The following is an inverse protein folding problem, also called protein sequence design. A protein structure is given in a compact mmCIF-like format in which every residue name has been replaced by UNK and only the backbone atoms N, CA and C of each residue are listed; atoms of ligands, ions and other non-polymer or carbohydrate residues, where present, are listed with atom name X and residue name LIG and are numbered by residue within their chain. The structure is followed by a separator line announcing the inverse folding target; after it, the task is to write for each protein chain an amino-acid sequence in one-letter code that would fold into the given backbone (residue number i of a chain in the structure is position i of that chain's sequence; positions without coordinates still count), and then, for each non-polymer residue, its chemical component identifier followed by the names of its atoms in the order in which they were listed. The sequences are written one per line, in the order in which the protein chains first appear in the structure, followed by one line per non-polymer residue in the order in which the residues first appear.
data_IF_377338593520
#
_entry.id   IF_377338593520
#
_cell.length_a   1.000
_cell.length_b   1.000
_cell.length_c   1.000
_cell.angle_alpha   90.00
_cell.angle_beta   90.00
_cell.angle_gamma   90.00
#
_symmetry.space_group_name_H-M   'P 1'
#
loop_
_entity.id
_entity.type
_entity.pdbx_description
1 polymer ?
#
# COMPACT_ATOMS: atom_id res chain seq x y z
N UNK A 1 8.72 13.92 -30.72
CA UNK A 1 8.79 13.82 -29.42
C UNK A 1 10.06 14.93 -28.91
N UNK A 2 9.50 16.08 -29.05
CA UNK A 2 10.47 17.09 -28.29
C UNK A 2 11.34 17.49 -28.41
N UNK A 3 12.17 18.04 -29.68
CA UNK A 3 13.54 18.82 -29.46
C UNK A 3 13.60 20.25 -28.67
N UNK A 4 14.31 20.13 -28.07
CA UNK A 4 14.51 20.57 -26.86
C UNK A 4 15.92 20.79 -26.37
N UNK A 5 16.69 22.25 -26.49
CA UNK A 5 18.23 22.22 -26.20
C UNK A 5 18.79 21.80 -25.20
N UNK A 6 18.61 20.67 -24.80
CA UNK A 6 19.57 19.50 -24.17
C UNK A 6 20.52 18.78 -24.84
N UNK A 7 21.46 19.36 -24.36
CA UNK A 7 23.10 18.66 -25.26
C UNK A 7 22.90 16.85 -24.87
N UNK A 8 22.80 16.45 -25.27
CA UNK A 8 23.35 14.75 -26.08
C UNK A 8 24.00 14.43 -24.63
N UNK A 9 25.50 14.74 -24.08
CA UNK A 9 25.74 14.59 -22.66
C UNK A 9 24.87 14.81 -21.38
N UNK A 10 23.93 15.77 -21.17
CA UNK A 10 22.89 15.54 -20.33
C UNK A 10 21.89 14.09 -20.22
N UNK A 11 22.06 13.24 -21.15
CA UNK A 11 21.51 12.21 -20.69
C UNK A 11 21.98 11.06 -19.80
N UNK A 12 20.97 10.95 -18.71
CA UNK A 12 21.41 9.47 -17.80
C UNK A 12 21.34 8.57 -18.43
N UNK A 13 22.87 7.73 -18.54
CA UNK A 13 22.70 6.45 -19.66
C UNK A 13 21.58 5.30 -18.89
N UNK A 14 20.35 5.36 -19.51
CA UNK A 14 19.64 4.29 -19.41
C UNK A 14 20.11 2.32 -18.81
N UNK A 15 19.81 2.79 -17.74
CA UNK A 15 20.65 1.24 -16.97
C UNK A 15 19.73 0.18 -17.87
N UNK A 16 19.97 -0.67 -18.84
CA UNK A 16 18.74 -1.74 -18.85
C UNK A 16 17.89 -2.32 -17.95
N UNK A 17 18.62 -2.75 -16.78
CA UNK A 17 18.53 -3.41 -15.39
C UNK A 17 17.70 -2.56 -14.54
N UNK A 18 17.92 -1.22 -14.78
CA UNK A 18 16.74 -0.76 -14.23
C UNK A 18 15.82 0.06 -14.65
N UNK A 19 15.61 -0.04 -15.89
CA UNK A 19 14.88 0.11 -16.86
C UNK A 19 13.76 -1.21 -16.72
N UNK A 20 14.22 -2.52 -16.86
CA UNK A 20 13.54 -3.80 -16.64
C UNK A 20 12.75 -3.68 -15.70
N UNK A 21 13.37 -3.54 -14.53
CA UNK A 21 12.88 -3.61 -12.96
C UNK A 21 11.86 -2.81 -12.88
N UNK A 22 11.82 -1.14 -13.23
CA UNK A 22 10.50 -0.20 -13.41
C UNK A 22 9.81 -0.88 -13.81
N UNK A 23 9.77 -1.53 -15.50
CA UNK A 23 9.00 -1.62 -15.99
C UNK A 23 8.07 -3.05 -15.49
N UNK A 24 8.56 -4.10 -14.88
CA UNK A 24 7.80 -5.15 -14.44
C UNK A 24 7.23 -4.25 -12.51
N UNK A 25 7.61 -3.28 -12.10
CA UNK A 25 7.19 -2.61 -10.73
C UNK A 25 5.71 -1.74 -11.60
N UNK A 26 6.00 -1.61 -12.82
CA UNK A 26 4.69 -0.79 -12.91
C UNK A 26 3.60 -1.45 -13.52
N UNK A 27 4.17 -2.99 -13.82
CA UNK A 27 3.16 -3.69 -14.18
C UNK A 27 2.79 -4.43 -13.15
N UNK A 28 3.25 -4.73 -11.83
CA UNK A 28 2.78 -5.18 -10.55
C UNK A 28 1.52 -5.11 -10.48
N UNK A 29 0.69 -4.37 -10.27
CA UNK A 29 -1.22 -4.68 -10.25
C UNK A 29 -1.54 -5.34 -11.31
N UNK A 30 -0.89 -4.95 -12.54
CA UNK A 30 -1.74 -6.08 -13.56
C UNK A 30 -1.31 -7.78 -13.22
N UNK A 31 -0.21 -7.76 -13.21
CA UNK A 31 0.35 -9.23 -12.83
C UNK A 31 -0.38 -9.81 -11.66
N UNK A 32 -0.49 -9.12 -10.88
CA UNK A 32 -1.22 -9.70 -9.16
C UNK A 32 -2.38 -10.41 -9.57
N UNK A 33 -1.82 -11.93 -8.62
CA UNK A 33 -2.44 -12.80 -8.94
C UNK A 33 -2.78 -13.71 -7.79
N UNK A 34 -3.86 -14.13 -6.99
CA UNK A 34 -4.16 -14.54 -5.17
C UNK A 34 -3.90 -15.81 -5.39
N UNK A 35 -2.63 -16.41 -5.24
CA UNK A 35 -2.02 -17.60 -4.80
C UNK A 35 -2.19 -18.16 -3.50
N UNK A 36 -2.05 -19.39 -3.34
CA UNK A 36 -1.75 -20.06 -1.99
C UNK A 36 -0.23 -19.34 -0.97
N UNK A 37 0.53 -19.04 -1.51
CA UNK A 37 1.58 -18.65 -1.44
C UNK A 37 1.28 -16.98 -0.74
N UNK A 38 1.06 -16.27 -1.18
CA UNK A 38 0.04 -14.46 -0.49
C UNK A 38 -1.06 -14.81 -0.18
N UNK A 39 -1.87 -15.50 0.17
CA UNK A 39 -3.38 -15.82 0.68
C UNK A 39 -2.99 -15.61 1.75
N UNK A 40 -2.09 -16.04 2.87
CA UNK A 40 -2.25 -15.93 4.60
C UNK A 40 -1.79 -14.55 4.53
N UNK A 41 -0.19 -13.96 4.06
CA UNK A 41 -0.43 -12.82 4.03
C UNK A 41 -1.19 -11.65 3.93
N UNK A 42 -2.00 -11.45 3.13
CA UNK A 42 -2.87 -10.70 2.33
C UNK A 42 -3.64 -10.75 3.58
N UNK A 43 -4.54 -12.33 3.96
CA UNK A 43 -5.36 -11.81 5.22
C UNK A 43 -5.09 -11.40 6.72
N UNK A 44 -3.78 -11.77 7.05
CA UNK A 44 -3.46 -11.15 7.78
C UNK A 44 -3.15 -9.22 7.60
N UNK A 45 -2.48 -8.90 6.77
CA UNK A 45 -2.36 -7.63 6.89
C UNK A 45 -3.28 -6.92 6.23
N UNK A 46 -3.99 -7.25 5.33
CA UNK A 46 -5.23 -6.63 4.96
C UNK A 46 -6.87 -6.65 5.83
N UNK A 47 -6.61 -7.58 6.94
CA UNK A 47 -7.94 -8.20 6.89
C UNK A 47 -7.84 -8.13 9.06
N UNK A 48 -7.28 -8.90 9.01
CA UNK A 48 -6.53 -9.33 10.23
C UNK A 48 -6.00 -8.55 11.72
N UNK A 49 -4.83 -7.88 11.10
CA UNK A 49 -4.08 -6.94 11.44
C UNK A 49 -5.64 -5.53 12.04
N UNK A 50 -5.79 -4.48 10.25
CA UNK A 50 -6.30 -3.47 10.87
C UNK A 50 -7.84 -3.81 11.86
N UNK A 51 -8.25 -4.97 10.93
CA UNK A 51 -9.45 -5.47 12.08
C UNK A 51 -9.18 -5.27 13.73
N UNK A 52 -8.09 -6.37 13.94
CA UNK A 52 -7.23 -6.37 15.35
C UNK A 52 -7.05 -4.73 16.16
N UNK A 53 -6.48 -3.62 15.62
CA UNK A 53 -5.88 -2.80 15.65
C UNK A 53 -7.58 -2.08 15.84
N UNK A 54 -8.83 -1.51 14.91
CA UNK A 54 -9.85 -1.27 15.36
C UNK A 54 -10.20 -1.80 16.50
N UNK A 55 -10.68 -3.16 16.55
CA UNK A 55 -11.09 -3.48 18.33
C UNK A 55 -10.55 -3.30 19.69
N UNK A 56 -8.80 -3.20 19.21
CA UNK A 56 -8.67 -3.06 20.74
C UNK A 56 -8.03 -1.69 20.84
N UNK A 57 -8.32 -0.50 19.66
CA UNK A 57 -8.84 0.70 19.97
C UNK A 57 -9.85 0.94 20.10
N UNK A 58 -11.08 0.59 19.56
CA UNK A 58 -12.69 0.82 19.81
C UNK A 58 -12.75 0.41 21.93
N UNK A 59 -12.01 -0.90 22.05
CA UNK A 59 -12.45 -1.39 23.72
C UNK A 59 -11.45 -0.56 24.81
N UNK A 60 -10.35 0.22 24.35
CA UNK A 60 -10.06 1.60 24.86
C UNK A 60 -10.72 2.13 25.00
N UNK A 61 -11.34 3.01 24.35
CA UNK A 61 -12.09 4.00 24.07
C UNK A 61 -13.07 3.77 24.49
N UNK A 62 -13.96 2.68 24.65
CA UNK A 62 -15.13 2.13 25.62
C UNK A 62 -14.77 2.51 26.97
N UNK A 63 -13.87 1.83 27.51
CA UNK A 63 -13.01 1.86 29.06
C UNK A 63 -13.60 2.95 29.42
N UNK A 64 -12.30 4.17 28.30
CA UNK A 64 -12.48 5.36 28.58
C UNK A 64 -13.55 6.41 28.54
N UNK A 65 -14.88 5.84 28.34
CA UNK A 65 -15.91 6.44 27.95
C UNK A 65 -15.76 7.66 27.21
N UNK A 66 -14.87 7.38 25.73
CA UNK A 66 -14.58 8.73 25.22
C UNK A 66 -15.72 9.42 24.90
N UNK A 67 -16.17 10.74 24.70
CA UNK A 67 -17.31 11.21 24.31
C UNK A 67 -17.98 11.10 22.68
N UNK A 68 -16.41 10.36 21.86
CA UNK A 68 -16.92 10.55 20.60
C UNK A 68 -17.02 8.78 20.41
N UNK A 69 -17.09 8.42 20.58
CA UNK A 69 -17.68 7.31 21.08
C UNK A 69 -19.07 6.78 21.62
N UNK A 70 -19.13 7.59 22.75
CA UNK A 70 -20.41 7.48 22.98
C UNK A 70 -21.68 8.21 22.15
N UNK A 71 -21.43 9.37 21.74
CA UNK A 71 -22.19 9.43 20.84
C UNK A 71 -22.56 9.09 19.55
N UNK A 72 -21.47 8.87 19.20
CA UNK A 72 -21.81 7.71 18.05
C UNK A 72 -22.78 6.28 17.84
N UNK A 73 -23.62 6.11 19.11
CA UNK A 73 -24.09 5.20 19.19
C UNK A 73 -24.19 3.61 19.19
N UNK A 74 -22.35 3.44 18.93
CA UNK A 74 -21.71 2.40 18.61
C UNK A 74 -21.40 1.43 19.96
N UNK A 75 -21.84 2.59 21.30
CA UNK A 75 -21.70 1.86 22.37
C UNK A 75 -22.52 0.80 22.72
#
# INVERSE_FOLDING_TARGET
MGDGAFTDAMHVKKNPYVEEWNGRREITEKAFEVTQDNLLPLILMCVAFPYGIYHFTRKEMLIKKDPRVVRSGVA
#
